data_IF_766813728496
#
_entry.id   IF_766813728496
#
_cell.length_a   1.000
_cell.length_b   1.000
_cell.length_c   1.000
_cell.angle_alpha   90.00
_cell.angle_beta   90.00
_cell.angle_gamma   90.00
#
_symmetry.space_group_name_H-M   'P 1'
#
loop_
_entity.id
_entity.type
_entity.pdbx_description
1 polymer ?
#
# COMPACT_ATOMS: atom_id res chain seq x y z
N UNK A 1 -3.52 0.16 -8.04
CA UNK A 1 -2.10 0.71 -6.57
C UNK A 1 -0.95 1.17 -7.20
N UNK A 2 -0.34 2.34 -7.20
CA UNK A 2 1.05 2.97 -7.41
C UNK A 2 1.49 2.82 -5.60
N UNK A 3 3.07 2.55 -5.74
CA UNK A 3 3.83 2.21 -4.68
C UNK A 3 4.74 2.71 -5.33
N UNK A 4 5.42 4.24 -4.86
CA UNK A 4 6.00 4.91 -5.33
C UNK A 4 7.29 5.45 -4.37
N UNK A 5 8.77 4.97 -4.29
CA UNK A 5 9.42 6.23 -3.59
C UNK A 5 10.24 7.45 -3.93
N UNK A 6 10.87 7.92 -3.45
CA UNK A 6 11.35 8.86 -4.20
C UNK A 6 12.44 8.67 -5.42
N UNK A 7 12.93 7.97 -5.64
CA UNK A 7 13.64 7.45 -7.11
C UNK A 7 12.72 6.84 -7.56
N UNK A 8 11.78 6.09 -7.40
CA UNK A 8 10.98 5.44 -8.60
C UNK A 8 9.64 5.06 -8.12
N UNK A 9 8.90 4.65 -9.31
CA UNK A 9 8.38 3.60 -9.18
C UNK A 9 8.31 2.23 -8.53
N UNK A 10 8.08 1.82 -7.56
CA UNK A 10 8.16 0.15 -7.19
C UNK A 10 7.48 -0.76 -7.49
N UNK A 11 5.93 -0.35 -7.43
CA UNK A 11 4.86 -1.48 -8.11
C UNK A 11 4.09 -0.27 -8.45
N UNK A 12 3.47 -1.12 -9.57
CA UNK A 12 1.94 -0.75 -10.18
C UNK A 12 0.92 -1.26 -10.39
N UNK A 13 0.00 -1.97 -9.80
CA UNK A 13 -1.21 -2.79 -10.63
C UNK A 13 -2.01 -2.62 -10.03
N UNK A 14 -3.32 -3.34 -10.26
CA UNK A 14 -4.74 -3.59 -9.74
C UNK A 14 -4.64 -4.89 -8.58
N UNK A 15 -4.96 -3.76 -7.75
CA UNK A 15 -5.52 -5.10 -6.99
C UNK A 15 -6.79 -4.98 -5.91
N UNK A 16 -7.21 -6.34 -5.21
CA UNK A 16 -8.62 -5.99 -4.58
C UNK A 16 -8.49 -5.78 -3.23
N UNK A 17 -7.37 -5.76 -2.57
CA UNK A 17 -6.70 -5.39 -1.19
C UNK A 17 -5.76 -5.04 -0.31
N UNK A 18 -5.61 -4.34 0.28
CA UNK A 18 -4.33 -3.77 0.97
C UNK A 18 -4.51 -3.46 2.61
N UNK A 19 -3.16 -4.51 3.06
CA UNK A 19 -3.23 -4.26 4.70
C UNK A 19 -1.94 -3.92 4.88
N UNK A 20 -1.93 -2.40 5.16
CA UNK A 20 -1.04 -1.71 5.65
C UNK A 20 -1.14 -1.72 7.42
N UNK A 21 0.07 -1.36 7.75
CA UNK A 21 0.05 -1.12 9.44
C UNK A 21 0.32 0.55 9.39
N UNK A 22 -1.01 1.31 9.87
CA UNK A 22 -1.11 2.63 10.27
C UNK A 22 -0.85 3.34 11.74
N UNK A 23 -0.72 4.51 11.68
CA UNK A 23 -0.02 4.69 13.12
C UNK A 23 -1.84 4.79 14.21
N UNK A 24 -2.71 3.69 13.85
CA UNK A 24 -3.81 3.53 14.84
C UNK A 24 -3.74 1.82 14.83
N UNK A 25 -3.06 1.39 13.98
CA UNK A 25 -2.74 -0.14 13.79
C UNK A 25 -2.86 -0.61 12.58
N UNK A 26 -3.14 -1.53 12.43
CA UNK A 26 -3.21 -2.21 10.75
C UNK A 26 -4.76 -1.56 10.36
N UNK A 27 -4.24 -1.22 8.75
CA UNK A 27 -5.02 -0.68 8.05
C UNK A 27 -5.40 -1.36 7.26
N UNK A 28 -6.96 -2.45 6.91
CA UNK A 28 -7.37 -2.99 5.37
C UNK A 28 -7.68 -1.88 4.63
N UNK A 29 -7.51 -2.18 3.00
CA UNK A 29 -8.13 -1.28 2.52
C UNK A 29 -8.66 -2.38 1.08
N UNK A 30 -10.06 -2.15 0.83
CA UNK A 30 -10.65 -3.12 -0.20
C UNK A 30 -11.06 -2.12 -0.99
N UNK A 31 -10.89 -2.84 -2.24
CA UNK A 31 -11.26 -1.94 -3.75
C UNK A 31 -12.79 -1.01 -3.55
N UNK A 32 -13.10 -0.49 -3.84
CA UNK A 32 -14.01 0.93 -4.06
C UNK A 32 -14.43 1.30 -2.09
N UNK A 33 -13.30 1.30 -1.59
CA UNK A 33 -13.60 1.90 -0.42
C UNK A 33 -13.40 3.81 -0.28
N UNK A 34 -13.98 3.86 0.61
CA UNK A 34 -14.12 5.31 0.51
C UNK A 34 -13.16 6.36 0.62
N UNK A 35 -12.69 7.46 0.11
CA UNK A 35 -11.71 8.16 -0.13
C UNK A 35 -10.62 7.93 1.41
N UNK A 36 -9.74 8.10 1.54
CA UNK A 36 -9.29 7.76 3.03
C UNK A 36 -7.47 8.39 2.54
N UNK A 37 -6.89 9.77 3.75
CA UNK A 37 -5.54 9.61 3.47
C UNK A 37 -4.77 9.33 5.12
N UNK A 38 -4.27 8.99 5.08
CA UNK A 38 -3.19 8.15 6.35
C UNK A 38 -1.90 8.00 6.14
N UNK A 39 -1.61 8.34 7.46
CA UNK A 39 0.10 7.73 7.58
C UNK A 39 0.40 6.48 7.94
N UNK A 40 1.66 6.06 7.27
CA UNK A 40 1.85 4.60 7.65
C UNK A 40 3.08 4.61 8.31
N UNK A 41 3.30 3.45 9.19
CA UNK A 41 4.16 3.07 10.61
C UNK A 41 5.08 2.03 8.96
N UNK A 42 6.45 2.18 9.97
CA UNK A 42 7.62 1.34 9.14
C UNK A 42 7.00 -0.12 9.61
N UNK A 43 7.26 -1.17 9.01
CA UNK A 43 6.48 -2.41 9.01
C UNK A 43 6.19 -2.83 7.52
N UNK A 44 5.42 -4.49 7.43
CA UNK A 44 4.95 -5.47 6.48
C UNK A 44 3.82 -4.33 5.65
N UNK A 45 3.65 -4.77 4.46
CA UNK A 45 2.70 -4.45 3.73
C UNK A 45 1.91 -5.45 2.33
N UNK A 46 1.22 -5.94 2.81
CA UNK A 46 0.75 -6.38 1.71
C UNK A 46 -0.09 -6.43 0.80
N UNK A 47 -0.38 -6.94 -0.19
CA UNK A 47 -1.13 -6.38 -1.38
C UNK A 47 -1.86 -7.74 -1.91
N UNK A 48 -2.81 -7.99 -1.95
CA UNK A 48 -3.99 -8.91 -2.79
C UNK A 48 -4.06 -8.34 -4.34
N UNK A 49 -3.76 -9.19 -5.24
CA UNK A 49 -3.99 -9.20 -6.60
C UNK A 49 -5.35 -9.69 -7.05
N UNK A 50 -5.86 -9.45 -7.87
CA UNK A 50 -6.64 -10.20 -8.80
C UNK A 50 -6.24 -11.96 -8.87
N UNK A 51 -7.29 -12.57 -8.52
CA UNK A 51 -6.89 -14.60 -8.46
C UNK A 51 -6.44 -15.17 -6.96
N UNK A 52 -6.30 -13.47 -6.13
CA UNK A 52 -5.88 -14.06 -4.71
C UNK A 52 -4.32 -14.38 -4.63
N UNK A 53 -3.18 -13.68 -5.50
CA UNK A 53 -2.18 -13.25 -5.36
C UNK A 53 -1.73 -12.29 -4.69
N UNK A 54 -1.05 -12.60 -3.48
CA UNK A 54 -0.44 -11.95 -2.52
C UNK A 54 1.20 -11.48 -2.88
N UNK A 55 1.04 -10.03 -2.36
CA UNK A 55 2.81 -9.60 -2.88
C UNK A 55 3.08 -8.94 -1.51
N UNK A 56 4.11 -9.31 -1.08
CA UNK A 56 4.51 -8.28 0.50
C UNK A 56 5.80 -7.64 0.43
N UNK A 57 5.63 -6.76 0.88
CA UNK A 57 6.50 -5.30 1.25
C UNK A 57 6.97 -5.26 2.45
N UNK A 58 8.45 -4.91 2.54
CA UNK A 58 8.38 -3.99 4.23
C UNK A 58 9.20 -2.20 3.38
N UNK A 59 8.17 -1.71 4.12
CA UNK A 59 8.49 -0.31 4.34
C UNK A 59 8.86 0.66 5.09
N UNK A 60 9.29 0.99 5.04
CA UNK A 60 10.17 2.31 5.84
C UNK A 60 8.19 3.10 5.94
N UNK A 61 8.33 4.36 6.91
CA UNK A 61 7.38 5.14 7.09
C UNK A 61 6.97 6.35 5.78
N UNK A 62 5.66 6.21 5.66
CA UNK A 62 5.33 6.51 4.54
C UNK A 62 3.70 7.12 4.47
N UNK A 63 3.00 7.20 3.15
CA UNK A 63 1.84 7.60 3.53
C UNK A 63 0.79 7.27 2.34
N UNK A 64 -0.28 7.19 2.95
CA UNK A 64 -1.46 6.42 1.55
C UNK A 64 -2.34 7.42 1.43
N UNK A 65 -2.61 7.70 0.40
CA UNK A 65 -4.14 8.25 -0.61
C UNK A 65 -4.99 6.90 -1.24
N UNK A 66 -5.93 7.13 -0.78
CA UNK A 66 -7.35 6.09 -1.16
C UNK A 66 -7.79 7.26 -1.58
N UNK A 67 -8.42 7.00 -3.60
CA UNK A 67 -9.22 7.50 -3.95
C UNK A 67 -10.37 6.69 -4.93
N UNK A 68 -10.97 7.08 -5.46
CA UNK A 68 -11.98 6.45 -5.75
C UNK A 68 -12.26 5.67 -6.48
N UNK A 69 -10.93 5.48 -7.49
CA UNK A 69 -10.59 4.39 -8.14
C UNK A 69 -8.82 3.94 -8.23
N UNK A 70 -8.22 4.28 -7.21
CA UNK A 70 -6.64 4.93 -7.21
C UNK A 70 -6.62 4.86 -5.97
N UNK A 71 -5.10 4.30 -5.47
CA UNK A 71 -4.61 4.14 -4.03
C UNK A 71 -3.25 4.31 -4.59
N UNK A 72 -2.58 5.26 -3.75
CA UNK A 72 -0.92 5.79 -3.97
C UNK A 72 -0.42 5.80 -2.67
N UNK A 73 0.81 4.58 -2.57
CA UNK A 73 1.53 5.15 -1.30
C UNK A 73 2.84 5.26 -2.31
N UNK A 74 3.32 6.56 -1.27
CA UNK A 74 3.99 7.17 -0.95
C UNK A 74 4.99 6.68 0.30
N UNK A 75 6.16 5.77 0.44
CA UNK A 75 7.14 5.52 0.93
C UNK A 75 8.65 5.99 0.93
N UNK A 76 9.37 6.75 2.38
CA UNK A 76 10.90 6.47 1.77
C UNK A 76 11.70 5.98 1.31
N UNK A 77 11.21 4.33 1.44
CA UNK A 77 11.79 3.10 1.08
C UNK A 77 10.56 2.25 1.22
N UNK A 78 11.02 1.16 0.30
CA UNK A 78 10.25 -0.24 -0.25
C UNK A 78 11.24 -1.12 -0.48
N UNK A 79 10.92 -2.44 0.06
CA UNK A 79 11.87 -3.87 -0.08
C UNK A 79 10.52 -4.63 -0.37
N UNK A 80 10.86 -5.45 -1.47
CA UNK A 80 9.17 -6.12 -1.95
C UNK A 80 10.20 -7.88 -1.19
N UNK A 81 9.58 -8.44 -0.24
CA UNK A 81 9.61 -9.82 0.03
C UNK A 81 9.34 -10.69 -0.24
N UNK A 82 10.43 -12.05 -0.75
CA UNK A 82 10.00 -12.87 -1.29
C UNK A 82 9.91 -13.90 -0.98
#
# INVERSE_FOLDING_TARGET
LDVITPEKIVYTNEVTAILAHGTSGYLGVLAHHCPLVTTLEPGPFKITEPGDKEVKFSMESGFMEVRKNRVVVLADAVEEES
#
